data_IF_435138887523
#
_entry.id   IF_435138887523
#
_cell.length_a   1.000
_cell.length_b   1.000
_cell.length_c   1.000
_cell.angle_alpha   90.00
_cell.angle_beta   90.00
_cell.angle_gamma   90.00
#
_symmetry.space_group_name_H-M   'P 1'
#
loop_
_entity.id
_entity.type
_entity.pdbx_description
1 polymer ?
#
# COMPACT_ATOMS: atom_id res chain seq x y z
N UNK A 1 -44.47 56.69 44.75
CA UNK A 1 -44.66 55.80 43.73
C UNK A 1 -43.22 56.24 42.74
N UNK A 2 -42.83 57.83 42.34
CA UNK A 2 -41.58 57.93 42.05
C UNK A 2 -40.17 57.21 42.85
N UNK A 3 -40.13 56.94 44.09
CA UNK A 3 -38.57 56.35 44.86
C UNK A 3 -38.68 54.61 44.52
N UNK A 4 -40.21 54.00 43.98
CA UNK A 4 -40.46 52.83 43.78
C UNK A 4 -39.93 52.56 42.00
N UNK A 5 -39.75 52.98 41.99
CA UNK A 5 -39.78 53.00 40.64
C UNK A 5 -38.29 53.30 39.67
N UNK A 6 -37.82 54.37 41.16
CA UNK A 6 -36.51 54.76 40.59
C UNK A 6 -35.83 53.33 41.10
N UNK A 7 -36.07 52.72 42.35
CA UNK A 7 -35.11 51.69 42.95
C UNK A 7 -35.23 49.79 42.09
N UNK A 8 -36.92 50.01 40.85
CA UNK A 8 -36.81 49.03 39.65
C UNK A 8 -36.14 49.18 38.80
N UNK A 9 -35.56 50.75 38.46
CA UNK A 9 -34.91 50.98 37.31
C UNK A 9 -33.07 50.57 37.87
N UNK A 10 -32.69 50.63 38.94
CA UNK A 10 -31.45 50.53 39.95
C UNK A 10 -31.15 49.08 39.78
N UNK A 11 -32.50 48.40 40.18
CA UNK A 11 -32.06 47.06 40.15
C UNK A 11 -32.04 46.13 38.44
N UNK A 12 -32.83 46.64 37.76
CA UNK A 12 -32.98 46.37 36.34
C UNK A 12 -31.48 46.22 35.66
N UNK A 13 -30.92 47.52 35.79
CA UNK A 13 -29.93 48.18 35.27
C UNK A 13 -28.88 46.92 36.20
N UNK A 14 -28.66 46.85 37.35
CA UNK A 14 -27.77 45.80 37.70
C UNK A 14 -27.77 44.70 37.36
N UNK A 15 -28.97 43.97 36.91
CA UNK A 15 -29.45 42.64 36.51
C UNK A 15 -28.32 43.02 34.79
N UNK A 16 -28.82 43.88 34.06
CA UNK A 16 -28.61 44.03 32.66
C UNK A 16 -26.61 44.23 33.07
N UNK A 17 -26.06 44.61 33.93
CA UNK A 17 -24.71 44.97 33.92
C UNK A 17 -23.97 43.58 34.49
N UNK A 18 -24.42 42.52 35.10
CA UNK A 18 -24.15 41.53 35.56
C UNK A 18 -24.27 40.54 34.63
N UNK A 19 -25.17 40.32 33.73
CA UNK A 19 -25.43 39.66 31.80
C UNK A 19 -24.50 40.00 31.27
N UNK A 20 -24.56 41.45 31.41
CA UNK A 20 -22.92 42.12 30.21
C UNK A 20 -21.66 42.00 30.59
N UNK A 21 -21.49 41.59 31.91
CA UNK A 21 -20.26 40.87 32.52
C UNK A 21 -20.25 39.19 32.01
N UNK A 22 -21.00 38.74 32.20
CA UNK A 22 -21.04 37.06 31.68
C UNK A 22 -20.86 37.20 30.62
N UNK A 23 -21.28 37.79 29.87
CA UNK A 23 -21.25 37.49 27.99
C UNK A 23 -19.59 37.70 27.77
N UNK A 24 -19.05 38.79 28.24
CA UNK A 24 -17.87 39.37 28.17
C UNK A 24 -16.54 38.08 28.72
N UNK A 25 -17.50 37.61 29.56
CA UNK A 25 -16.32 36.77 29.78
C UNK A 25 -16.20 35.23 29.04
N UNK A 26 -17.34 34.91 28.64
CA UNK A 26 -17.99 33.54 27.93
C UNK A 26 -16.76 34.14 26.22
N UNK A 27 -16.98 35.42 26.17
CA UNK A 27 -16.48 35.72 24.94
C UNK A 27 -15.08 35.67 25.19
N UNK A 28 -14.23 36.22 26.18
CA UNK A 28 -13.30 35.83 26.35
C UNK A 28 -12.89 34.47 26.30
N UNK A 29 -13.32 33.54 27.15
CA UNK A 29 -13.15 31.90 26.83
C UNK A 29 -13.24 31.37 25.41
N UNK A 30 -13.99 32.06 24.65
CA UNK A 30 -14.36 31.73 23.57
C UNK A 30 -13.01 32.47 22.41
N UNK A 31 -12.70 32.86 22.71
CA UNK A 31 -11.49 33.90 21.83
C UNK A 31 -10.34 33.28 22.48
N UNK A 32 -9.97 32.63 23.89
CA UNK A 32 -9.46 31.96 24.19
C UNK A 32 -8.69 30.84 23.31
N UNK A 33 -9.98 30.04 23.60
CA UNK A 33 -10.06 28.59 22.90
C UNK A 33 -10.04 29.13 21.41
N UNK A 34 -10.14 29.68 20.83
CA UNK A 34 -10.23 29.91 18.90
C UNK A 34 -8.88 30.50 19.12
N UNK A 35 -7.83 31.17 19.77
CA UNK A 35 -6.51 31.19 19.81
C UNK A 35 -5.42 29.98 20.22
N UNK A 36 -5.94 29.26 21.34
CA UNK A 36 -5.05 27.58 21.47
C UNK A 36 -5.77 26.86 20.43
N UNK A 37 -7.12 27.11 19.38
CA UNK A 37 -6.88 26.05 18.23
C UNK A 37 -6.58 26.63 16.93
N UNK A 38 -6.10 28.40 16.87
CA UNK A 38 -5.34 28.87 16.05
C UNK A 38 -4.08 28.85 15.82
N UNK A 39 -3.38 28.15 17.22
CA UNK A 39 -2.14 27.67 17.70
C UNK A 39 -1.77 26.49 17.47
N UNK A 40 -2.28 25.43 17.77
CA UNK A 40 -2.64 24.15 17.07
C UNK A 40 -3.55 24.23 16.02
N UNK A 41 -2.59 24.84 14.71
CA UNK A 41 -3.15 24.70 13.56
C UNK A 41 -1.73 23.51 12.25
N UNK A 42 -2.03 22.51 12.39
CA UNK A 42 -1.50 21.20 11.63
C UNK A 42 -0.97 22.26 10.19
N UNK A 43 0.06 22.69 10.37
CA UNK A 43 1.13 23.31 8.70
C UNK A 43 1.07 22.10 8.10
N UNK A 44 0.08 21.33 7.35
CA UNK A 44 0.43 20.87 6.05
C UNK A 44 1.77 21.82 5.21
N UNK A 45 2.47 20.76 4.19
CA UNK A 45 2.99 21.67 2.92
C UNK A 45 4.86 22.36 3.74
N UNK A 46 5.76 21.10 3.36
CA UNK A 46 7.12 20.82 3.03
C UNK A 46 7.19 19.98 1.90
N UNK A 47 7.79 20.28 0.87
CA UNK A 47 8.11 18.92 -0.10
C UNK A 47 9.94 18.91 0.14
N UNK A 48 10.63 17.64 0.46
CA UNK A 48 11.74 17.94 0.42
C UNK A 48 12.53 18.33 -0.82
N UNK A 49 14.21 17.82 -0.44
CA UNK A 49 14.88 18.42 -1.68
C UNK A 49 14.76 17.53 -2.64
N UNK A 50 14.09 16.41 -2.77
CA UNK A 50 13.93 15.25 -3.20
C UNK A 50 12.57 15.34 -4.02
N UNK A 51 11.80 15.83 -3.74
CA UNK A 51 10.45 16.45 -4.40
C UNK A 51 9.11 15.26 -3.53
N UNK A 52 9.41 14.58 -2.52
CA UNK A 52 8.43 14.05 -1.91
C UNK A 52 7.93 14.48 -0.59
N UNK A 53 6.54 14.46 -0.84
CA UNK A 53 5.95 15.63 0.11
C UNK A 53 5.77 14.97 1.40
N UNK A 54 6.47 15.25 2.29
CA UNK A 54 6.55 15.86 3.86
C UNK A 54 5.69 16.24 4.93
N UNK A 55 4.91 15.50 5.76
CA UNK A 55 4.05 16.62 6.96
C UNK A 55 5.05 16.85 8.12
N UNK A 56 5.36 18.14 8.62
CA UNK A 56 5.92 18.20 9.68
C UNK A 56 5.11 18.05 10.98
N UNK A 57 5.77 17.33 11.71
CA UNK A 57 4.96 17.09 13.47
C UNK A 57 5.74 17.99 13.74
N UNK A 58 5.56 19.05 14.00
CA UNK A 58 5.80 20.18 15.23
C UNK A 58 4.38 20.60 16.40
N UNK A 59 4.97 21.00 17.55
CA UNK A 59 3.97 22.01 18.11
C UNK A 59 4.33 23.11 17.80
N UNK A 60 3.71 24.63 17.26
CA UNK A 60 4.22 25.85 16.68
C UNK A 60 3.79 26.59 18.03
N UNK A 61 4.56 27.54 18.55
CA UNK A 61 3.94 28.76 19.42
C UNK A 61 4.23 29.88 18.78
N UNK A 62 3.84 30.86 19.22
CA UNK A 62 4.31 32.42 18.50
C UNK A 62 5.40 32.79 18.55
N UNK A 63 6.42 31.64 19.72
CA UNK A 63 7.94 32.12 20.47
C UNK A 63 8.82 31.16 19.69
N UNK A 64 8.36 29.94 19.68
CA UNK A 64 9.17 28.76 19.31
C UNK A 64 8.25 27.73 18.68
N UNK A 65 9.20 26.99 17.71
CA UNK A 65 9.00 25.62 17.32
C UNK A 65 8.86 24.46 17.69
N UNK A 66 8.42 23.53 18.32
CA UNK A 66 9.16 22.42 18.70
C UNK A 66 9.12 21.32 17.76
N UNK A 67 9.88 21.43 17.30
CA UNK A 67 10.02 20.05 15.99
C UNK A 67 10.05 18.54 15.97
N UNK A 68 9.23 17.74 16.61
CA UNK A 68 9.54 16.37 16.30
C UNK A 68 9.36 15.48 15.22
N UNK A 69 10.22 16.21 13.51
CA UNK A 69 10.51 15.62 12.81
C UNK A 69 9.74 15.50 11.45
N UNK A 70 9.60 15.06 10.12
CA UNK A 70 9.09 14.82 8.97
C UNK A 70 8.10 13.38 8.78
N UNK A 71 7.50 13.12 8.46
CA UNK A 71 6.44 12.20 8.04
C UNK A 71 6.28 12.05 6.39
N UNK A 72 6.96 11.58 5.60
CA UNK A 72 6.70 11.63 3.92
C UNK A 72 5.17 10.57 4.06
N UNK A 73 4.51 11.44 2.94
CA UNK A 73 2.94 11.26 2.54
C UNK A 73 2.81 10.92 1.07
N UNK A 74 3.46 9.53 0.57
CA UNK A 74 3.22 9.11 -0.54
C UNK A 74 2.10 9.67 -1.47
N UNK A 75 1.97 9.84 -2.70
CA UNK A 75 0.96 10.64 -3.59
C UNK A 75 1.14 8.85 -4.65
N UNK A 76 -0.23 8.12 -4.38
CA UNK A 76 -0.45 6.72 -4.95
C UNK A 76 -1.33 7.50 -6.77
N UNK A 77 0.20 7.73 -7.46
CA UNK A 77 -0.41 8.47 -9.05
C UNK A 77 0.42 6.92 -9.26
N UNK A 78 -0.37 7.30 -10.74
CA UNK A 78 -0.48 5.81 -11.85
C UNK A 78 1.45 5.89 -12.55
N UNK A 79 2.15 7.09 -12.59
CA UNK A 79 3.16 7.21 -12.77
C UNK A 79 4.20 6.82 -11.96
N UNK A 80 4.21 7.46 -10.06
CA UNK A 80 4.95 6.87 -9.64
C UNK A 80 4.67 5.22 -9.04
N UNK A 81 3.64 4.48 -9.55
CA UNK A 81 3.66 3.13 -9.29
C UNK A 81 4.50 2.51 -10.93
N UNK A 82 4.55 2.98 -11.98
CA UNK A 82 5.35 2.68 -12.87
C UNK A 82 6.83 2.74 -12.54
N UNK A 83 6.86 4.13 -11.98
CA UNK A 83 8.78 4.46 -11.73
C UNK A 83 9.17 3.45 -10.37
N UNK A 84 8.34 3.21 -9.72
CA UNK A 84 8.39 2.32 -8.47
C UNK A 84 9.28 0.84 -9.01
N UNK A 85 7.99 0.68 -9.94
CA UNK A 85 8.30 -1.12 -10.69
C UNK A 85 9.52 -0.81 -11.98
N UNK A 86 9.65 0.23 -12.43
CA UNK A 86 11.06 0.39 -12.99
C UNK A 86 12.31 0.05 -12.30
N UNK A 87 12.24 0.63 -11.46
CA UNK A 87 13.52 1.49 -10.30
C UNK A 87 13.70 -0.49 -9.50
N UNK A 88 12.58 -0.99 -9.08
CA UNK A 88 12.71 -2.42 -8.24
C UNK A 88 12.95 -3.21 -9.24
N UNK A 89 12.58 -2.96 -10.36
CA UNK A 89 12.96 -3.85 -11.81
C UNK A 89 14.46 -3.89 -12.29
N UNK A 90 14.85 -2.84 -12.14
CA UNK A 90 15.97 -2.41 -12.39
C UNK A 90 17.60 -2.93 -11.23
N UNK A 91 16.84 -2.57 -10.12
CA UNK A 91 17.63 -2.91 -8.68
C UNK A 91 17.77 -4.18 -8.92
N UNK A 92 16.78 -4.87 -9.26
CA UNK A 92 16.87 -6.30 -9.03
C UNK A 92 17.97 -7.08 -10.16
N UNK A 93 18.05 -6.40 -11.59
CA UNK A 93 18.74 -6.45 -12.54
C UNK A 93 20.42 -6.32 -12.23
N UNK A 94 20.59 -5.69 -11.53
CA UNK A 94 21.80 -5.37 -10.68
C UNK A 94 22.22 -6.26 -9.91
N UNK A 95 21.71 -7.07 -9.37
CA UNK A 95 21.75 -7.99 -8.38
C UNK A 95 21.99 -9.63 -8.92
N UNK A 96 21.85 -9.22 -10.88
CA UNK A 96 22.34 -10.56 -11.14
C UNK A 96 23.50 -10.98 -11.37
N UNK A 97 24.46 -12.00 -10.79
CA UNK A 97 25.11 -12.66 -11.15
C UNK A 97 24.64 -13.67 -12.10
N UNK A 98 25.93 -12.83 -13.66
CA UNK A 98 25.28 -13.28 -14.37
C UNK A 98 25.35 -15.00 -15.25
N UNK A 99 24.95 -16.25 -14.13
CA UNK A 99 24.71 -17.10 -14.68
C UNK A 99 23.60 -17.40 -13.81
N UNK A 100 23.06 -16.90 -12.83
CA UNK A 100 22.17 -17.89 -12.26
C UNK A 100 20.58 -17.01 -12.20
N UNK A 101 19.44 -18.16 -12.18
CA UNK A 101 18.08 -17.73 -12.28
C UNK A 101 17.59 -16.73 -10.86
N UNK A 102 17.25 -15.23 -11.47
CA UNK A 102 17.10 -14.49 -10.52
C UNK A 102 16.11 -15.08 -9.36
N UNK A 103 16.03 -14.48 -8.03
CA UNK A 103 15.63 -15.24 -6.63
C UNK A 103 13.93 -15.02 -6.98
N UNK A 104 13.45 -13.96 -7.44
CA UNK A 104 12.10 -13.43 -7.89
C UNK A 104 11.40 -14.87 -8.84
N UNK A 105 12.00 -14.72 -9.76
CA UNK A 105 11.99 -16.22 -10.73
C UNK A 105 11.59 -17.29 -9.93
N UNK A 106 12.87 -18.08 -10.03
CA UNK A 106 13.05 -19.01 -9.05
C UNK A 106 11.87 -19.39 -7.91
N UNK A 107 11.84 -18.15 -7.05
CA UNK A 107 10.50 -18.44 -5.98
C UNK A 107 9.32 -18.37 -6.96
N UNK A 108 9.06 -17.78 -7.82
CA UNK A 108 7.72 -17.81 -8.39
C UNK A 108 7.38 -19.21 -9.12
N UNK A 109 8.37 -19.66 -9.99
CA UNK A 109 8.57 -21.31 -10.46
C UNK A 109 8.59 -22.23 -9.56
N UNK A 110 9.52 -22.11 -8.51
CA UNK A 110 9.37 -23.30 -7.23
C UNK A 110 8.17 -23.13 -6.24
N UNK A 111 7.70 -22.72 -5.69
CA UNK A 111 6.04 -22.16 -5.09
C UNK A 111 5.28 -22.59 -5.98
N UNK A 112 5.09 -22.20 -7.38
CA UNK A 112 4.34 -22.76 -8.28
C UNK A 112 4.56 -24.38 -8.82
N UNK A 113 5.28 -24.81 -8.78
CA UNK A 113 5.83 -26.28 -8.44
C UNK A 113 5.68 -27.01 -7.26
N UNK A 114 5.31 -26.42 -6.41
CA UNK A 114 5.03 -27.15 -4.66
C UNK A 114 3.64 -26.84 -4.72
N UNK A 115 2.68 -25.71 -5.36
CA UNK A 115 1.50 -25.68 -4.22
C UNK A 115 0.77 -25.50 -5.60
N UNK A 116 0.76 -25.74 -6.81
CA UNK A 116 -0.02 -25.61 -7.56
C UNK A 116 -0.86 -27.19 -8.37
N UNK A 117 -1.53 -27.23 -9.52
CA UNK A 117 -2.51 -27.87 -10.01
C UNK A 117 -1.74 -29.46 -10.45
N UNK A 118 -0.53 -29.05 -11.15
CA UNK A 118 0.34 -29.79 -11.38
C UNK A 118 1.60 -30.19 -11.10
N UNK A 119 1.84 -29.61 -9.89
CA UNK A 119 2.83 -29.97 -9.01
C UNK A 119 3.39 -31.30 -8.88
N UNK A 120 4.69 -31.05 -7.93
CA UNK A 120 5.41 -32.50 -8.17
C UNK A 120 4.60 -33.20 -6.98
N UNK A 121 4.05 -34.68 -7.44
CA UNK A 121 3.62 -35.66 -6.85
C UNK A 121 4.28 -36.18 -5.74
N UNK A 122 5.77 -36.36 -5.91
CA UNK A 122 6.66 -36.65 -4.94
C UNK A 122 7.04 -35.43 -4.06
N UNK A 123 7.26 -34.29 -4.61
CA UNK A 123 7.43 -33.16 -3.79
C UNK A 123 6.64 -31.66 -3.34
N UNK A 124 6.03 -31.77 -3.93
CA UNK A 124 4.56 -31.30 -3.98
C UNK A 124 3.22 -31.40 -2.94
N UNK A 125 2.98 -30.35 -2.00
CA UNK A 125 2.03 -30.50 -1.10
C UNK A 125 0.10 -29.52 -1.43
N UNK A 126 0.30 -30.11 -2.56
CA UNK A 126 -0.88 -30.10 -3.50
C UNK A 126 -2.64 -30.13 -2.47
N UNK A 127 -2.60 -31.42 -2.21
CA UNK A 127 -3.60 -31.87 -1.65
C UNK A 127 -3.38 -30.99 0.07
N UNK A 128 -2.53 -30.70 0.81
CA UNK A 128 -2.63 -30.19 2.08
C UNK A 128 -2.66 -28.74 2.17
N UNK A 129 -2.35 -28.11 0.87
CA UNK A 129 -2.96 -26.53 0.58
C UNK A 129 -4.10 -26.35 0.54
N UNK A 130 -5.11 -27.32 -0.60
CA UNK A 130 -6.00 -27.26 -0.72
C UNK A 130 -6.87 -27.60 0.43
N UNK A 131 -6.41 -28.39 1.54
CA UNK A 131 -6.95 -28.66 2.61
C UNK A 131 -6.81 -27.36 3.49
N UNK A 132 -5.45 -26.92 3.64
CA UNK A 132 -5.72 -25.37 4.56
C UNK A 132 -6.24 -24.36 4.40
N UNK A 133 -6.57 -24.69 2.71
CA UNK A 133 -7.28 -23.36 1.89
C UNK A 133 -8.56 -22.96 2.41
N UNK A 134 -9.01 -24.93 2.30
CA UNK A 134 -11.01 -25.12 2.66
C UNK A 134 -10.85 -24.53 4.33
N UNK A 135 -9.90 -24.76 4.85
CA UNK A 135 -9.90 -24.76 6.17
C UNK A 135 -10.08 -23.00 6.44
N UNK A 136 -9.08 -22.62 6.14
CA UNK A 136 -9.37 -20.67 5.80
C UNK A 136 -10.51 -20.51 5.29
N UNK A 137 -11.46 -21.00 4.50
CA UNK A 137 -13.13 -20.54 3.30
C UNK A 137 -11.87 -19.71 3.01
N UNK A 138 -10.87 -20.19 1.47
CA UNK A 138 -10.50 -19.47 0.71
C UNK A 138 -10.37 -20.46 -0.50
N UNK A 139 -10.08 -19.88 -1.75
CA UNK A 139 -9.48 -20.20 -3.01
C UNK A 139 -8.33 -20.33 -3.12
N UNK A 140 -7.89 -21.44 -3.77
CA UNK A 140 -6.17 -21.56 -3.92
C UNK A 140 -6.32 -21.26 -5.63
N UNK A 141 -5.67 -19.82 -5.45
CA UNK A 141 -5.14 -18.95 -6.81
C UNK A 141 -4.09 -19.24 -7.56
N UNK A 142 -3.07 -20.26 -6.85
CA UNK A 142 -1.74 -20.52 -7.29
C UNK A 142 -1.89 -21.38 -8.53
N UNK A 143 -1.05 -21.21 -9.57
CA UNK A 143 -1.53 -21.68 -11.36
C UNK A 143 -0.33 -22.71 -11.03
N UNK A 144 0.02 -23.69 -12.40
CA UNK A 144 0.76 -24.16 -12.81
C UNK A 144 1.89 -23.60 -13.01
N UNK A 145 3.06 -23.16 -12.99
CA UNK A 145 4.03 -23.01 -13.78
C UNK A 145 4.59 -23.57 -15.12
N UNK A 146 4.07 -24.86 -15.38
CA UNK A 146 4.11 -25.90 -16.80
C UNK A 146 3.36 -25.06 -18.05
N UNK A 147 4.34 -25.24 -19.08
CA UNK A 147 3.44 -24.36 -20.36
C UNK A 147 3.97 -23.14 -20.78
N UNK A 148 2.99 -22.51 -21.18
CA UNK A 148 3.74 -21.00 -21.42
C UNK A 148 3.87 -20.19 -19.86
N UNK A 149 5.07 -20.25 -20.49
CA UNK A 149 5.85 -19.87 -18.61
C UNK A 149 5.88 -18.22 -19.07
N UNK A 150 5.70 -17.72 -20.21
CA UNK A 150 6.20 -16.29 -20.25
C UNK A 150 4.79 -15.57 -19.30
N UNK A 151 3.86 -16.17 -19.93
CA UNK A 151 2.37 -15.85 -19.34
C UNK A 151 2.39 -16.07 -17.95
N UNK A 152 2.51 -17.42 -17.44
CA UNK A 152 2.26 -18.15 -16.20
C UNK A 152 3.31 -17.68 -15.24
N UNK A 153 4.32 -16.90 -15.28
CA UNK A 153 5.36 -16.46 -14.49
C UNK A 153 4.32 -14.90 -13.74
N UNK A 154 3.66 -14.28 -15.13
CA UNK A 154 3.25 -13.12 -14.65
C UNK A 154 1.76 -13.31 -13.58
N UNK A 155 1.24 -14.06 -14.08
CA UNK A 155 0.10 -14.75 -13.44
C UNK A 155 0.16 -15.21 -11.68
N UNK A 156 1.46 -16.55 -11.73
CA UNK A 156 1.94 -17.04 -10.82
C UNK A 156 2.27 -16.05 -9.81
N UNK A 157 3.08 -14.81 -9.76
CA UNK A 157 3.57 -13.70 -9.23
C UNK A 157 2.47 -13.22 -8.73
N UNK A 158 1.84 -12.74 -9.25
CA UNK A 158 0.27 -12.87 -8.56
C UNK A 158 -0.66 -12.92 -7.69
N UNK A 159 -0.49 -14.82 -8.06
CA UNK A 159 -0.64 -15.63 -6.81
C UNK A 159 -0.15 -16.24 -5.59
N UNK A 160 1.42 -15.55 -5.95
CA UNK A 160 2.02 -15.59 -4.80
C UNK A 160 2.07 -14.82 -3.86
N UNK A 161 1.90 -13.33 -4.07
CA UNK A 161 1.75 -12.34 -3.56
C UNK A 161 0.21 -12.34 -2.69
N UNK A 162 -0.41 -12.62 -3.78
CA UNK A 162 -2.06 -12.76 -2.95
C UNK A 162 -1.97 -13.85 -1.65
N UNK A 163 -1.08 -14.92 -1.41
CA UNK A 163 -0.99 -16.46 -0.60
C UNK A 163 0.07 -15.75 0.05
N UNK A 164 0.93 -14.82 0.11
CA UNK A 164 2.42 -14.56 0.72
C UNK A 164 2.25 -15.29 2.32
N UNK A 165 1.54 -15.07 3.10
CA UNK A 165 1.04 -15.03 4.60
C UNK A 165 0.61 -16.98 4.58
N UNK A 166 -0.20 -17.00 3.43
CA UNK A 166 -0.68 -18.24 3.96
C UNK A 166 0.07 -19.32 3.68
N UNK A 167 1.18 -19.20 2.76
CA UNK A 167 2.21 -19.69 2.15
C UNK A 167 3.27 -19.83 3.35
N UNK A 168 3.12 -18.75 3.64
CA UNK A 168 4.61 -18.64 5.28
C UNK A 168 4.02 -19.56 6.32
N UNK A 169 2.65 -19.68 6.61
CA UNK A 169 1.92 -20.29 7.28
C UNK A 169 1.77 -22.09 6.88
N UNK A 170 1.28 -22.24 5.89
CA UNK A 170 1.59 -23.60 5.87
C UNK A 170 2.63 -24.19 5.91
N UNK A 171 3.65 -23.61 5.10
CA UNK A 171 5.28 -24.33 5.06
C UNK A 171 6.10 -24.09 6.28
N UNK A 172 5.66 -23.44 7.14
CA UNK A 172 6.37 -23.45 8.53
C UNK A 172 5.42 -24.12 9.76
N UNK A 173 4.05 -24.71 9.34
CA UNK A 173 3.47 -24.90 10.86
C UNK A 173 2.98 -26.63 10.51
N UNK A 174 2.77 -26.86 8.75
CA UNK A 174 2.28 -28.13 9.04
C UNK A 174 3.05 -29.17 8.48
N UNK A 175 4.29 -29.20 8.26
CA UNK A 175 5.32 -29.93 8.29
C UNK A 175 6.31 -29.99 9.21
N UNK A 176 6.63 -31.17 9.76
CA UNK A 176 7.78 -31.45 10.98
C UNK A 176 9.24 -31.90 10.15
N UNK A 177 9.24 -32.19 9.02
CA UNK A 177 10.48 -32.18 8.30
C UNK A 177 10.22 -31.34 6.91
N UNK A 178 10.63 -30.09 6.77
CA UNK A 178 10.20 -29.89 5.52
C UNK A 178 11.14 -30.33 4.68
N UNK A 179 11.27 -30.57 3.42
CA UNK A 179 12.50 -30.57 2.00
C UNK A 179 12.49 -29.75 1.72
N UNK A 180 13.70 -29.63 0.72
CA UNK A 180 14.84 -28.97 0.59
C UNK A 180 14.25 -27.61 -0.40
N UNK A 181 12.86 -28.37 -1.04
CA UNK A 181 12.01 -27.28 -1.53
C UNK A 181 11.51 -26.01 -1.29
N UNK A 182 11.02 -27.06 0.26
CA UNK A 182 10.06 -25.80 1.34
C UNK A 182 10.87 -24.86 2.01
N UNK A 183 12.11 -25.29 2.34
CA UNK A 183 13.30 -24.26 2.99
C UNK A 183 13.55 -23.16 2.05
N UNK A 184 13.28 -23.78 0.85
CA UNK A 184 14.36 -22.53 -0.66
C UNK A 184 13.04 -21.74 -0.28
N UNK A 185 11.45 -22.14 -0.59
CA UNK A 185 10.89 -21.29 -1.02
C UNK A 185 10.48 -20.52 0.62
N UNK A 186 10.20 -21.00 1.62
CA UNK A 186 10.21 -20.28 2.96
C UNK A 186 10.67 -19.11 3.33
N UNK A 187 12.67 -19.60 2.83
CA UNK A 187 13.68 -18.55 2.54
C UNK A 187 13.26 -17.19 1.93
N UNK A 188 12.92 -17.74 0.72
CA UNK A 188 12.69 -16.58 -0.77
C UNK A 188 11.59 -16.01 -0.75
N UNK A 189 10.35 -16.49 0.29
CA UNK A 189 9.52 -15.83 0.49
C UNK A 189 8.85 -14.59 1.76
N UNK A 190 10.00 -15.29 2.67
CA UNK A 190 9.92 -14.26 3.91
C UNK A 190 11.27 -13.13 3.22
N UNK A 191 11.79 -13.17 2.35
CA UNK A 191 13.28 -12.62 1.80
C UNK A 191 11.95 -11.06 1.72
N UNK A 192 12.08 -9.94 2.28
CA UNK A 192 11.46 -8.50 1.70
C UNK A 192 11.78 -8.02 0.49
N UNK A 193 13.43 -8.43 0.24
CA UNK A 193 13.94 -7.62 -0.99
C UNK A 193 13.50 -9.24 -2.34
N UNK A 194 13.44 -10.03 -1.99
CA UNK A 194 12.95 -11.09 -3.17
C UNK A 194 11.72 -10.73 -3.39
N UNK A 195 10.46 -10.48 -2.40
CA UNK A 195 8.96 -10.01 -2.28
C UNK A 195 8.59 -8.73 -3.25
N UNK A 196 9.14 -8.07 -2.96
CA UNK A 196 9.44 -6.53 -3.47
C UNK A 196 9.89 -6.93 -4.79
N UNK A 197 10.58 -7.66 -5.40
CA UNK A 197 10.63 -8.30 -6.56
C UNK A 197 9.48 -9.19 -7.52
N UNK A 198 8.87 -10.29 -6.89
CA UNK A 198 7.72 -10.70 -7.36
C UNK A 198 6.59 -9.57 -6.99
N UNK A 199 6.59 -8.73 -6.32
CA UNK A 199 5.43 -7.94 -6.18
C UNK A 199 5.04 -6.80 -7.48
N UNK A 200 6.74 -6.41 -7.63
CA UNK A 200 7.18 -5.45 -9.08
C UNK A 200 6.42 -6.55 -10.10
N UNK A 201 6.88 -7.48 -10.22
CA UNK A 201 6.22 -8.65 -11.51
C UNK A 201 4.91 -8.58 -11.49
N UNK A 202 4.16 -9.13 -10.39
CA UNK A 202 2.81 -8.91 -10.27
C UNK A 202 1.76 -7.34 -10.36
N UNK A 203 2.60 -6.58 -10.21
CA UNK A 203 2.28 -5.47 -10.45
C UNK A 203 1.94 -5.04 -11.94
N UNK A 204 3.32 -5.72 -12.53
CA UNK A 204 3.15 -5.28 -13.82
C UNK A 204 2.37 -6.53 -14.56
N UNK A 205 1.78 -7.61 -14.29
CA UNK A 205 0.88 -8.44 -14.83
C UNK A 205 -0.04 -7.50 -14.87
N UNK A 206 -0.81 -7.39 -13.59
CA UNK A 206 -2.02 -6.67 -13.45
C UNK A 206 -2.19 -5.39 -14.18
N UNK A 207 -1.51 -4.44 -14.40
CA UNK A 207 -1.56 -2.69 -15.33
C UNK A 207 -1.06 -3.03 -16.90
N UNK A 208 -0.47 -4.47 -17.50
CA UNK A 208 0.19 -4.32 -18.60
C UNK A 208 0.30 -5.36 -19.14
N UNK A 209 0.13 -6.62 -18.53
CA UNK A 209 0.36 -7.51 -19.43
C UNK A 209 -1.24 -8.98 -19.07
N UNK A 210 -1.79 -8.60 -17.88
CA UNK A 210 -3.35 -9.10 -18.55
C UNK A 210 -4.16 -8.05 -19.22
N UNK A 211 -4.19 -7.08 -19.06
CA UNK A 211 -5.54 -6.30 -20.08
C UNK A 211 -4.68 -6.29 -21.34
N UNK A 212 -3.52 -6.22 -21.30
CA UNK A 212 -2.77 -6.61 -23.22
C UNK A 212 -3.29 -7.92 -23.62
N UNK A 213 -3.34 -8.98 -22.46
CA UNK A 213 -3.96 -10.07 -23.01
C UNK A 213 -5.25 -10.46 -23.38
N UNK A 214 -6.24 -9.68 -22.41
CA UNK A 214 -7.52 -9.70 -22.85
C UNK A 214 -7.64 -8.76 -24.06
N UNK A 215 -7.13 -8.08 -24.12
CA UNK A 215 -7.01 -7.43 -25.51
C UNK A 215 -7.11 -8.37 -26.67
N UNK A 216 -5.80 -9.28 -26.87
CA UNK A 216 -6.01 -9.79 -27.53
C UNK A 216 -6.69 -10.84 -27.91
N UNK A 217 -7.04 -11.57 -26.95
CA UNK A 217 -8.06 -12.59 -26.56
C UNK A 217 -9.57 -12.02 -26.56
N UNK A 218 -9.73 -11.11 -26.96
CA UNK A 218 -11.02 -10.13 -27.57
C UNK A 218 -11.53 -10.20 -28.75
N UNK A 219 -12.36 -9.92 -29.14
CA UNK A 219 -12.61 -9.69 -30.91
C UNK A 219 -12.87 -8.46 -31.46
N UNK A 220 -11.47 -7.73 -31.07
CA UNK A 220 -11.15 -7.10 -31.69
C UNK A 220 -9.98 -7.28 -32.72
N UNK A 221 -10.07 -6.43 -33.67
CA UNK A 221 -9.21 -6.69 -34.69
C UNK A 221 -7.59 -6.14 -34.15
N UNK A 222 -6.26 -7.30 -34.90
CA UNK A 222 -5.25 -7.42 -34.26
C UNK A 222 -4.80 -6.09 -34.60
N UNK A 223 -5.21 -5.49 -35.75
CA UNK A 223 -4.43 -4.11 -36.92
C UNK A 223 -4.94 -2.83 -35.82
N UNK A 224 -5.94 -3.46 -34.70
CA UNK A 224 -6.36 -1.90 -33.79
C UNK A 224 -5.88 -1.85 -32.10
N UNK A 225 -5.23 -2.93 -32.25
CA UNK A 225 -4.15 -2.77 -31.13
C UNK A 225 -3.10 -2.01 -30.73
N UNK A 226 -3.01 -1.47 -31.63
CA UNK A 226 -1.27 -0.47 -31.34
C UNK A 226 -2.19 0.84 -31.16
N UNK A 227 -3.57 1.16 -30.49
CA UNK A 227 -4.22 2.42 -30.82
C UNK A 227 -4.41 2.29 -28.54
N UNK A 228 -4.27 0.70 -28.59
CA UNK A 228 -4.25 0.86 -27.06
C UNK A 228 -2.65 0.44 -26.34
N UNK A 229 -1.67 0.19 -27.42
CA UNK A 229 -0.40 -0.29 -26.86
C UNK A 229 0.32 1.40 -27.11
N UNK A 230 0.23 1.82 -28.00
CA UNK A 230 1.04 3.16 -28.35
C UNK A 230 0.82 4.12 -26.96
N UNK A 231 -0.14 4.37 -26.31
CA UNK A 231 -0.34 5.32 -24.87
C UNK A 231 0.22 4.71 -24.08
N UNK A 232 0.79 3.07 -23.98
CA UNK A 232 1.43 2.64 -22.90
C UNK A 232 2.69 3.02 -22.79
N UNK A 233 3.54 3.02 -24.36
CA UNK A 233 4.46 3.24 -25.02
C UNK A 233 5.31 4.74 -24.27
N UNK A 234 4.22 5.72 -24.69
CA UNK A 234 4.46 6.88 -24.72
C UNK A 234 4.87 7.31 -22.68
N UNK A 235 4.26 6.37 -22.38
CA UNK A 235 3.87 6.86 -20.52
C UNK A 235 4.99 6.09 -20.25
N UNK A 236 6.06 5.02 -21.00
CA UNK A 236 7.14 4.29 -20.65
C UNK A 236 8.13 4.46 -21.05
N UNK A 237 8.61 5.34 -22.10
CA UNK A 237 9.66 5.96 -22.32
C UNK A 237 9.91 7.78 -22.00
N UNK A 238 9.47 7.94 -21.23
CA UNK A 238 9.44 9.18 -20.08
C UNK A 238 10.16 8.72 -18.96
#
# INVERSE_FOLDING_TARGET
>A
MIHEQSKQINLNEAKLTKQQLQIRDLKGQKQENKTLKAEIKEKQHGTGRDGKKIQDMGIHTKKSTLSFGYKVIAKEDSETVANVIKDTLQESASYQNNNSEPAAIRLIRTASEILGPRGDEKNGVRQQWLAFMHDKKKSSKIINYGGNRFNNLFTSAVSIVYHQHDVIDVLSNYFETPNLQFQSVLADISCEGVMSQVAAIAMASVLIAEPYWNLINSNEKYVDLYKFVRPLQSKLAE
#
